data_IF_695742723699
#
_entry.id   IF_695742723699
#
_cell.length_a   1.000
_cell.length_b   1.000
_cell.length_c   1.000
_cell.angle_alpha   90.00
_cell.angle_beta   90.00
_cell.angle_gamma   90.00
#
_symmetry.space_group_name_H-M   'P 1'
#
loop_
_entity.id
_entity.type
_entity.pdbx_description
1 polymer ?
#
# COMPACT_ATOMS: atom_id res chain seq x y z
N UNK A 1 -1.39 -2.47 -42.79
CA UNK A 1 -2.79 -2.75 -41.10
C UNK A 1 -2.71 -1.89 -40.34
N UNK A 2 -3.83 -0.97 -40.44
CA UNK A 2 -4.36 0.37 -39.44
C UNK A 2 -4.41 0.42 -38.15
N UNK A 3 -3.39 0.58 -37.33
CA UNK A 3 -3.39 0.49 -35.63
C UNK A 3 -4.53 1.03 -35.41
N UNK A 4 -5.71 0.44 -34.97
CA UNK A 4 -6.55 1.10 -33.86
C UNK A 4 -6.35 1.77 -33.02
N UNK A 5 -6.51 3.02 -32.75
CA UNK A 5 -6.47 3.52 -31.89
C UNK A 5 -7.11 3.66 -30.33
N UNK A 6 -6.25 3.01 -29.22
CA UNK A 6 -6.55 2.31 -28.43
C UNK A 6 -7.59 3.82 -27.82
N UNK A 7 -8.58 2.97 -27.30
CA UNK A 7 -10.06 3.75 -26.94
C UNK A 7 -9.53 4.39 -25.57
N UNK A 8 -9.75 5.02 -25.73
CA UNK A 8 -9.69 6.18 -24.27
C UNK A 8 -10.37 5.82 -23.12
N UNK A 9 -9.98 5.54 -22.10
CA UNK A 9 -10.54 5.00 -20.85
C UNK A 9 -11.96 5.54 -20.39
N UNK A 10 -12.75 5.01 -19.56
CA UNK A 10 -13.66 5.79 -18.79
C UNK A 10 -13.26 6.92 -17.92
N UNK A 11 -13.86 7.97 -18.15
CA UNK A 11 -13.94 9.73 -17.39
C UNK A 11 -13.75 9.30 -15.95
N UNK A 12 -14.25 8.50 -15.37
CA UNK A 12 -14.13 7.82 -13.84
C UNK A 12 -12.37 7.21 -13.73
N UNK A 13 -12.25 6.13 -14.79
CA UNK A 13 -10.86 5.53 -14.55
C UNK A 13 -9.97 6.60 -14.74
N UNK A 14 -10.12 7.38 -15.21
CA UNK A 14 -8.68 8.34 -15.67
C UNK A 14 -8.50 9.32 -14.70
N UNK A 15 -9.68 9.58 -13.77
CA UNK A 15 -9.29 10.24 -12.43
C UNK A 15 -9.11 9.69 -11.14
N UNK A 16 -9.59 8.48 -11.52
CA UNK A 16 -9.10 7.38 -10.32
C UNK A 16 -7.77 7.10 -10.69
N UNK A 17 -7.06 7.20 -11.55
CA UNK A 17 -6.03 6.93 -11.72
C UNK A 17 -4.95 7.98 -11.38
N UNK A 18 -5.83 9.51 -11.36
CA UNK A 18 -4.89 10.59 -10.70
C UNK A 18 -4.48 11.10 -9.47
N UNK A 19 -5.61 10.56 -8.62
CA UNK A 19 -5.81 10.32 -7.35
C UNK A 19 -4.61 8.96 -6.49
N UNK A 20 -5.10 7.97 -7.10
CA UNK A 20 -4.44 6.83 -6.68
C UNK A 20 -2.73 7.33 -7.04
N UNK A 21 -2.33 8.20 -7.98
CA UNK A 21 -1.31 8.69 -8.10
C UNK A 21 -0.44 9.74 -7.57
N UNK A 22 -1.68 10.23 -6.32
CA UNK A 22 -1.35 11.28 -4.62
C UNK A 22 -0.93 10.27 -3.95
N UNK A 23 -1.19 8.83 -3.99
CA UNK A 23 -1.10 7.77 -2.70
C UNK A 23 0.05 8.35 -2.48
N UNK A 24 0.41 8.14 -0.75
CA UNK A 24 1.74 7.61 -0.25
C UNK A 24 2.53 6.64 -0.72
N UNK A 25 3.61 6.67 -1.85
CA UNK A 25 4.22 4.96 -1.64
C UNK A 25 4.99 4.98 -0.31
N UNK A 26 4.99 3.54 -0.02
CA UNK A 26 5.58 2.46 1.01
C UNK A 26 6.96 3.43 0.84
N UNK A 27 7.99 3.70 1.65
CA UNK A 27 8.94 4.14 2.11
C UNK A 27 10.14 3.01 1.24
N UNK A 28 11.34 2.41 1.02
CA UNK A 28 12.14 1.74 0.54
C UNK A 28 12.72 1.51 1.94
N UNK A 29 13.21 2.12 3.01
CA UNK A 29 13.33 1.31 4.36
C UNK A 29 12.50 0.73 4.96
N UNK A 30 11.88 -0.05 4.59
CA UNK A 30 10.02 -0.28 4.63
C UNK A 30 10.51 -1.25 6.19
N UNK A 31 11.22 -1.80 6.87
CA UNK A 31 11.60 -2.32 8.31
C UNK A 31 13.05 -2.19 9.04
N UNK A 32 13.05 -1.44 9.40
CA UNK A 32 14.17 -1.57 10.25
C UNK A 32 14.71 -2.82 11.34
N UNK A 33 13.29 -3.57 11.48
CA UNK A 33 13.13 -4.68 12.24
C UNK A 33 13.91 -6.20 11.52
N UNK A 34 13.81 -5.81 9.79
CA UNK A 34 14.38 -6.75 9.37
C UNK A 34 15.57 -6.37 9.21
N UNK A 35 16.58 -5.35 9.03
CA UNK A 35 18.08 -5.01 9.58
C UNK A 35 18.53 -5.91 10.70
N UNK A 36 17.45 -5.27 12.03
CA UNK A 36 18.02 -5.87 13.32
C UNK A 36 17.55 -7.46 13.17
N UNK A 37 16.64 -8.07 11.91
CA UNK A 37 17.02 -9.43 11.97
C UNK A 37 18.31 -9.77 11.46
N UNK A 38 18.57 -9.53 9.76
CA UNK A 38 19.45 -9.56 9.35
C UNK A 38 20.66 -9.44 10.11
N UNK A 39 21.30 -8.54 10.90
CA UNK A 39 22.53 -8.68 11.94
C UNK A 39 22.65 -9.03 12.41
N UNK A 40 21.88 -9.81 13.53
CA UNK A 40 21.87 -10.67 14.26
C UNK A 40 21.99 -12.02 13.53
N UNK A 41 21.75 -12.40 12.50
CA UNK A 41 21.53 -13.77 11.98
C UNK A 41 23.30 -13.79 11.11
N UNK A 42 23.65 -12.76 10.62
CA UNK A 42 25.61 -12.44 10.01
C UNK A 42 26.22 -12.76 11.78
N UNK A 43 25.82 -12.04 12.77
CA UNK A 43 26.49 -11.97 13.50
C UNK A 43 26.39 -13.96 14.47
N UNK A 44 25.30 -14.27 14.34
CA UNK A 44 25.53 -15.81 14.84
C UNK A 44 25.77 -16.75 13.32
N UNK A 45 26.36 -16.43 12.25
CA UNK A 45 27.10 -17.31 10.88
C UNK A 45 28.73 -17.03 11.36
N UNK A 46 28.55 -16.25 11.99
CA UNK A 46 30.26 -15.69 12.01
C UNK A 46 30.38 -16.36 13.22
N UNK A 47 29.76 -17.22 13.60
CA UNK A 47 30.28 -17.62 15.19
C UNK A 47 29.99 -19.65 14.70
N UNK A 48 30.36 -20.73 15.49
CA UNK A 48 30.37 -22.01 14.96
C UNK A 48 29.71 -22.42 16.24
N UNK A 49 28.67 -21.23 16.89
CA UNK A 49 27.94 -21.73 18.18
C UNK A 49 26.38 -22.11 17.62
N UNK A 50 25.42 -23.41 18.05
CA UNK A 50 24.18 -23.79 17.63
C UNK A 50 23.50 -22.14 18.29
N UNK A 51 22.76 -21.71 17.74
CA UNK A 51 21.66 -20.50 17.73
C UNK A 51 20.54 -21.19 19.24
N UNK A 52 21.00 -20.65 20.38
CA UNK A 52 20.49 -20.69 21.51
C UNK A 52 18.47 -20.46 21.54
N UNK A 53 17.58 -21.42 22.39
CA UNK A 53 16.48 -21.49 22.36
C UNK A 53 16.06 -20.00 22.89
N UNK A 54 16.87 -19.27 23.44
CA UNK A 54 16.12 -17.88 24.00
C UNK A 54 16.75 -16.75 22.58
N UNK A 55 17.85 -17.11 21.57
CA UNK A 55 17.86 -16.19 20.80
C UNK A 55 16.63 -16.70 19.56
N UNK A 56 16.88 -17.92 19.53
CA UNK A 56 15.27 -18.19 18.23
C UNK A 56 13.87 -17.38 18.43
N UNK A 57 13.25 -17.81 19.87
CA UNK A 57 12.66 -17.05 20.65
C UNK A 57 12.66 -15.60 20.11
N UNK A 58 13.39 -14.64 20.79
CA UNK A 58 13.73 -13.50 20.33
C UNK A 58 13.96 -12.89 18.71
N UNK A 59 13.98 -13.94 17.81
CA UNK A 59 14.23 -13.82 16.32
C UNK A 59 12.86 -13.78 15.96
N UNK A 60 12.08 -15.15 16.30
CA UNK A 60 10.71 -15.09 15.55
C UNK A 60 9.96 -13.76 16.57
N UNK A 61 9.88 -13.79 17.68
CA UNK A 61 8.86 -12.94 18.07
C UNK A 61 9.48 -11.01 17.11
N UNK A 62 10.40 -11.27 16.62
CA UNK A 62 10.79 -9.88 15.47
C UNK A 62 10.16 -10.17 13.88
N UNK A 63 10.00 -11.19 13.58
CA UNK A 63 9.59 -11.48 12.78
C UNK A 63 7.86 -11.72 12.52
N UNK A 64 7.58 -12.05 13.36
CA UNK A 64 6.14 -12.05 14.29
C UNK A 64 5.61 -10.43 13.85
N UNK A 65 6.26 -9.42 14.44
CA UNK A 65 5.98 -8.29 14.73
C UNK A 65 6.32 -7.56 13.20
N UNK A 66 7.11 -8.17 12.29
CA UNK A 66 7.06 -7.81 10.83
C UNK A 66 6.25 -7.82 10.30
N UNK A 67 5.29 -9.56 10.78
CA UNK A 67 4.14 -9.70 9.59
C UNK A 67 2.82 -8.88 10.42
N UNK A 68 2.82 -8.42 11.33
CA UNK A 68 1.77 -7.41 11.68
C UNK A 68 2.29 -6.24 10.89
N UNK A 69 3.40 -5.49 11.06
CA UNK A 69 3.60 -4.36 10.04
C UNK A 69 3.14 -4.41 8.50
N UNK A 70 3.60 -5.04 8.29
CA UNK A 70 3.11 -5.68 6.62
C UNK A 70 1.70 -6.10 6.56
N UNK A 71 0.86 -6.58 7.68
CA UNK A 71 -0.68 -6.20 7.49
C UNK A 71 -1.30 -4.60 7.51
N UNK A 72 -0.52 -4.31 8.17
CA UNK A 72 -1.25 -2.73 8.72
C UNK A 72 -0.92 -1.67 7.38
N UNK A 73 0.28 -2.18 6.92
CA UNK A 73 0.99 -1.90 5.39
C UNK A 73 -0.46 -2.28 4.38
N UNK A 74 -0.43 -3.47 4.25
CA UNK A 74 -2.00 -3.86 3.30
C UNK A 74 -3.06 -2.80 3.41
N UNK A 75 -3.84 -3.31 4.82
CA UNK A 75 -4.63 -2.29 5.70
C UNK A 75 -4.67 -0.82 4.92
N UNK A 76 -3.52 -0.10 5.57
CA UNK A 76 -3.70 1.10 5.13
C UNK A 76 -3.53 1.14 3.69
N UNK A 77 -3.03 0.85 2.26
CA UNK A 77 -3.22 0.57 1.28
C UNK A 77 -4.59 0.58 0.84
N UNK A 78 -5.28 -0.95 1.28
CA UNK A 78 -6.28 -0.54 1.22
C UNK A 78 -7.20 0.75 1.42
N UNK A 79 -7.22 1.29 2.55
CA UNK A 79 -8.11 2.16 3.03
C UNK A 79 -7.42 3.43 2.10
N UNK A 80 -6.72 3.72 1.93
CA UNK A 80 -6.27 4.92 0.75
C UNK A 80 -6.97 4.52 -0.85
N UNK A 81 -6.94 3.55 -1.35
CA UNK A 81 -7.54 2.38 -2.08
C UNK A 81 -9.17 3.03 -2.22
N UNK A 82 -9.98 2.68 -1.22
CA UNK A 82 -11.34 2.55 -0.73
C UNK A 82 -11.50 4.33 -0.45
N UNK A 83 -11.13 4.72 0.19
CA UNK A 83 -11.22 6.51 0.19
C UNK A 83 -10.77 7.21 -0.85
N UNK A 84 -9.73 6.91 -1.95
CA UNK A 84 -9.96 7.39 -3.46
C UNK A 84 -11.36 7.18 -4.20
N UNK A 85 -12.21 6.09 -4.18
CA UNK A 85 -13.40 5.46 -4.73
C UNK A 85 -14.35 6.14 -4.42
N UNK A 86 -14.64 6.29 -2.90
CA UNK A 86 -15.66 7.41 -1.98
C UNK A 86 -15.60 8.34 -2.67
N UNK A 87 -14.29 9.27 -2.83
CA UNK A 87 -14.29 10.74 -3.63
C UNK A 87 -14.68 10.80 -4.56
N UNK A 88 -14.96 9.79 -5.37
CA UNK A 88 -14.74 9.82 -7.19
C UNK A 88 -16.12 9.51 -7.29
N UNK A 89 -16.27 8.44 -6.45
CA UNK A 89 -18.55 8.48 -6.46
C UNK A 89 -19.23 9.60 -6.08
N UNK A 90 -18.67 10.08 -5.03
CA UNK A 90 -19.45 11.61 -4.19
C UNK A 90 -19.50 12.11 -5.82
N UNK A 91 -18.04 13.04 -6.23
CA UNK A 91 -17.92 13.56 -6.98
C UNK A 91 -19.14 13.17 -8.50
N UNK A 92 -19.32 12.14 -8.49
CA UNK A 92 -19.77 12.10 -10.05
C UNK A 92 -20.98 11.64 -9.55
N UNK A 93 -21.41 11.46 -8.57
CA UNK A 93 -23.24 11.49 -7.55
C UNK A 93 -23.48 13.06 -7.95
N UNK A 94 -22.71 14.10 -7.39
CA UNK A 94 -23.25 15.09 -7.29
C UNK A 94 -22.97 16.01 -9.26
N UNK A 95 -22.21 15.01 -9.86
CA UNK A 95 -22.26 15.68 -10.88
C UNK A 95 -23.62 15.59 -11.78
N UNK A 96 -24.35 14.17 -11.51
CA UNK A 96 -25.57 13.58 -12.15
C UNK A 96 -26.91 14.47 -11.59
N UNK A 97 -26.70 15.02 -10.20
CA UNK A 97 -28.09 16.61 -9.51
C UNK A 97 -27.70 17.19 -10.50
N UNK A 98 -28.60 17.42 -11.48
CA UNK A 98 -29.18 18.35 -12.58
C UNK A 98 -28.80 19.63 -11.35
N UNK A 99 -28.49 20.75 -12.06
CA UNK A 99 -28.47 22.20 -11.38
C UNK A 99 -30.39 22.60 -11.39
N UNK A 100 -30.69 23.33 -9.83
CA UNK A 100 -32.06 23.62 -10.04
C UNK A 100 -32.18 24.54 -10.68
N UNK A 101 -33.92 24.37 -12.16
CA UNK A 101 -33.94 25.05 -12.87
C UNK A 101 -34.09 27.06 -12.38
N UNK A 102 -34.07 27.19 -11.09
CA UNK A 102 -34.42 28.26 -10.68
C UNK A 102 -33.30 29.44 -10.89
N UNK A 103 -32.32 29.22 -10.99
CA UNK A 103 -31.00 29.94 -11.27
C UNK A 103 -30.94 30.22 -12.63
N UNK A 104 -31.86 30.57 -13.37
CA UNK A 104 -31.30 31.63 -14.74
C UNK A 104 -31.61 32.58 -14.67
#
# INVERSE_FOLDING_TARGET
MARRRPKSLPKYEQMWRKIRKKAPRVPDITCPAIDDVISRLDTLSNTTKRLTTAQNKVLTKKMEKLREANSSLRDSGQYWHDACRDVIDDFYKFKNHKRPKYLK
#
